data_IF_816281651945
#
_entry.id   IF_816281651945
#
_cell.length_a   1.000
_cell.length_b   1.000
_cell.length_c   1.000
_cell.angle_alpha   90.00
_cell.angle_beta   90.00
_cell.angle_gamma   90.00
#
_symmetry.space_group_name_H-M   'P 1'
#
loop_
_entity.id
_entity.type
_entity.pdbx_description
1 polymer ?
#
# COMPACT_ATOMS: atom_id res chain seq x y z
N UNK A 1 -52.45 -22.94 9.20
CA UNK A 1 -51.27 -22.38 9.49
C UNK A 1 -50.44 -23.04 9.02
N UNK A 2 -49.93 -22.49 7.90
CA UNK A 2 -48.06 -22.35 7.86
C UNK A 2 -47.55 -20.85 7.56
N UNK A 3 -47.14 -20.28 8.10
CA UNK A 3 -46.18 -19.10 7.23
C UNK A 3 -44.64 -19.68 6.90
N UNK A 4 -44.16 -19.44 5.83
CA UNK A 4 -42.87 -19.54 5.23
C UNK A 4 -41.85 -18.62 5.98
N UNK A 5 -41.20 -19.05 7.05
CA UNK A 5 -39.92 -17.87 7.17
C UNK A 5 -38.49 -17.97 6.28
N UNK A 6 -38.45 -16.67 5.85
CA UNK A 6 -37.24 -17.03 5.17
C UNK A 6 -36.26 -16.16 5.43
N UNK A 7 -35.64 -17.19 5.57
CA UNK A 7 -34.26 -16.81 6.24
C UNK A 7 -33.09 -15.91 5.40
N UNK A 8 -33.52 -14.84 5.67
CA UNK A 8 -32.07 -13.68 4.84
C UNK A 8 -31.04 -14.31 5.41
N UNK A 9 -30.08 -15.13 5.53
CA UNK A 9 -28.08 -14.64 5.56
C UNK A 9 -28.31 -13.53 5.23
N UNK A 10 -27.77 -12.37 5.43
CA UNK A 10 -27.14 -11.52 5.07
C UNK A 10 -25.58 -12.31 4.92
N UNK A 11 -24.69 -11.65 3.92
CA UNK A 11 -23.58 -12.10 3.99
C UNK A 11 -22.62 -11.76 5.00
N UNK A 12 -21.63 -12.25 5.41
CA UNK A 12 -20.85 -11.82 6.39
C UNK A 12 -20.16 -10.59 6.29
N UNK A 13 -20.59 -9.52 7.08
CA UNK A 13 -19.54 -8.55 7.24
C UNK A 13 -18.07 -8.32 7.32
N UNK A 14 -17.35 -8.68 6.16
CA UNK A 14 -15.98 -8.61 6.71
C UNK A 14 -15.36 -7.33 7.70
N UNK A 15 -15.44 -7.17 8.71
CA UNK A 15 -14.71 -6.48 9.52
C UNK A 15 -13.49 -5.48 8.92
N UNK A 16 -13.44 -4.11 8.30
CA UNK A 16 -12.59 -3.93 7.80
C UNK A 16 -11.88 -3.01 9.22
N UNK A 17 -11.00 -3.81 9.19
CA UNK A 17 -9.89 -3.15 10.01
C UNK A 17 -9.57 -1.40 10.12
N UNK A 18 -10.34 -0.55 10.48
CA UNK A 18 -10.44 0.82 10.14
C UNK A 18 -8.69 1.29 11.17
N UNK A 19 -7.89 1.12 10.50
CA UNK A 19 -6.47 1.75 10.58
C UNK A 19 -6.46 3.38 10.54
N UNK A 20 -6.07 3.54 12.11
CA UNK A 20 -6.42 5.33 12.01
C UNK A 20 -4.46 5.82 11.96
N UNK A 21 -4.73 7.02 11.36
CA UNK A 21 -2.86 7.60 10.81
C UNK A 21 -3.47 8.83 11.66
N UNK A 22 -2.06 9.07 12.55
CA UNK A 22 -1.98 10.58 13.35
C UNK A 22 -1.66 11.55 12.58
N UNK A 23 -0.56 11.27 11.21
CA UNK A 23 0.24 12.04 10.55
C UNK A 23 -0.31 12.08 9.06
N UNK A 24 -0.54 13.55 8.23
CA UNK A 24 -0.36 13.16 6.70
C UNK A 24 0.54 14.68 6.43
N UNK A 25 0.97 14.48 5.65
CA UNK A 25 1.50 15.34 4.28
C UNK A 25 0.78 15.50 3.16
N UNK A 26 0.85 16.56 2.39
CA UNK A 26 0.58 16.51 1.11
C UNK A 26 1.69 16.12 0.03
N UNK A 27 1.58 15.41 -1.02
CA UNK A 27 2.51 15.24 -1.53
C UNK A 27 2.25 15.21 -3.17
N UNK A 28 2.79 15.32 -4.43
CA UNK A 28 2.50 15.39 -5.46
C UNK A 28 2.85 13.87 -6.13
N UNK A 29 1.73 13.50 -6.82
CA UNK A 29 1.79 11.83 -7.04
C UNK A 29 1.70 11.96 -8.69
N UNK A 30 3.15 11.17 -9.74
CA UNK A 30 3.30 11.01 -11.19
C UNK A 30 2.87 9.82 -11.61
N UNK A 31 2.00 9.38 -12.51
CA UNK A 31 2.20 7.93 -12.91
C UNK A 31 2.46 7.72 -14.22
N UNK A 32 3.37 7.23 -14.73
CA UNK A 32 4.02 7.10 -16.58
C UNK A 32 3.68 5.71 -16.42
N UNK A 33 2.84 5.63 -17.70
CA UNK A 33 2.69 4.21 -18.58
C UNK A 33 3.45 4.01 -19.46
N UNK A 34 4.58 3.28 -19.27
CA UNK A 34 5.34 2.72 -20.39
C UNK A 34 4.58 1.59 -21.97
N UNK A 35 4.79 1.97 -22.78
CA UNK A 35 4.76 0.76 -23.89
C UNK A 35 4.61 -0.77 -23.12
N UNK A 36 5.25 -0.68 -22.62
CA UNK A 36 5.47 -2.34 -22.52
C UNK A 36 4.89 -2.85 -20.96
N UNK A 37 3.72 -2.46 -21.04
CA UNK A 37 2.74 -2.68 -19.50
C UNK A 37 3.67 -2.53 -18.00
N UNK A 38 4.24 -1.45 -17.99
CA UNK A 38 5.53 -1.48 -16.93
C UNK A 38 5.21 0.15 -16.30
N UNK A 39 4.35 0.38 -15.27
CA UNK A 39 4.15 2.10 -15.42
C UNK A 39 5.22 2.34 -14.20
N UNK A 40 6.05 3.77 -14.43
CA UNK A 40 6.39 4.17 -13.30
C UNK A 40 5.82 4.42 -12.62
N UNK A 41 5.89 4.90 -11.00
CA UNK A 41 5.53 5.94 -10.04
C UNK A 41 6.36 7.25 -9.06
N UNK A 42 6.32 8.01 -8.92
CA UNK A 42 6.68 9.25 -8.43
C UNK A 42 5.96 9.68 -7.61
N UNK A 43 6.15 9.53 -6.56
CA UNK A 43 5.68 10.58 -5.18
C UNK A 43 6.78 12.18 -4.28
N UNK A 44 6.43 13.18 -4.34
CA UNK A 44 7.45 14.12 -3.99
C UNK A 44 6.39 14.67 -2.30
N UNK A 45 7.13 14.80 -1.16
CA UNK A 45 6.67 14.69 -0.36
C UNK A 45 6.67 16.04 -0.22
N UNK A 46 5.64 17.69 -0.21
CA UNK A 46 5.69 18.75 0.05
C UNK A 46 6.41 19.16 1.18
N UNK A 47 7.10 20.40 0.95
CA UNK A 47 8.31 20.86 2.07
C UNK A 47 9.19 19.91 3.00
N UNK A 48 9.31 18.93 2.29
CA UNK A 48 10.21 18.32 2.69
C UNK A 48 10.98 17.56 1.11
N UNK A 49 12.49 16.86 1.58
CA UNK A 49 13.40 16.33 0.52
C UNK A 49 13.24 14.85 0.49
N UNK A 50 12.02 14.13 0.81
CA UNK A 50 11.46 13.17 0.23
C UNK A 50 10.74 12.60 -0.54
N UNK A 51 11.55 11.82 -1.30
CA UNK A 51 10.77 11.34 -2.64
C UNK A 51 10.16 9.96 -2.35
N UNK A 52 9.71 9.06 -3.27
CA UNK A 52 10.29 7.59 -3.65
C UNK A 52 10.22 7.43 -4.57
N UNK A 53 10.15 6.29 -5.42
CA UNK A 53 10.20 5.88 -6.87
C UNK A 53 9.29 4.53 -6.44
N UNK A 54 9.01 3.78 -7.62
CA UNK A 54 8.25 2.52 -7.98
C UNK A 54 7.86 2.65 -9.25
N UNK A 55 7.24 1.00 -9.13
CA UNK A 55 6.75 0.57 -10.20
C UNK A 55 5.19 -0.11 -10.43
N UNK A 56 4.54 -0.05 -11.31
CA UNK A 56 3.19 -0.72 -10.85
C UNK A 56 2.75 -0.92 -12.29
N UNK A 57 2.07 -2.24 -12.44
CA UNK A 57 1.10 -2.89 -13.58
C UNK A 57 -0.14 -2.05 -13.86
N UNK A 58 -0.27 -0.56 -13.44
CA UNK A 58 -1.69 -0.30 -13.63
C UNK A 58 -1.57 0.51 -14.73
N UNK A 59 -3.31 0.64 -15.47
CA UNK A 59 -3.10 1.65 -16.65
C UNK A 59 -3.27 3.14 -16.52
N UNK A 60 -2.74 3.45 -15.10
CA UNK A 60 -3.35 4.66 -15.05
C UNK A 60 -2.07 5.85 -15.14
N UNK A 61 -2.31 6.68 -16.23
CA UNK A 61 -1.33 7.80 -16.44
C UNK A 61 -1.95 9.10 -16.24
N UNK A 62 -0.82 10.27 -15.71
CA UNK A 62 -1.15 11.62 -14.93
C UNK A 62 -0.32 12.17 -14.04
N UNK A 63 -0.52 13.03 -13.49
CA UNK A 63 -0.25 13.33 -11.99
C UNK A 63 -1.13 13.63 -10.87
N UNK A 64 -1.64 14.15 -10.20
CA UNK A 64 -2.39 14.40 -9.27
C UNK A 64 -1.97 14.60 -7.43
N UNK A 65 -2.66 15.82 -6.96
CA UNK A 65 -2.15 15.71 -5.75
C UNK A 65 -3.06 15.08 -4.82
N UNK A 66 -2.43 14.58 -3.45
CA UNK A 66 -3.03 13.89 -2.16
C UNK A 66 -2.48 14.43 -1.27
N UNK A 67 -2.96 13.25 0.14
CA UNK A 67 -2.26 13.19 1.24
C UNK A 67 -1.72 11.50 1.28
N UNK A 68 0.01 12.00 1.72
CA UNK A 68 0.08 10.41 2.48
C UNK A 68 0.50 10.49 3.96
N UNK A 69 -0.66 9.49 4.26
CA UNK A 69 -1.32 9.37 5.68
C UNK A 69 -0.22 8.13 6.31
N UNK A 70 0.33 8.46 7.60
CA UNK A 70 1.44 7.40 8.61
C UNK A 70 1.61 8.10 9.89
N UNK A 71 2.21 6.82 10.42
CA UNK A 71 2.49 6.87 11.95
C UNK A 71 3.70 6.88 12.45
N UNK A 72 4.84 6.64 11.95
CA UNK A 72 6.53 6.78 12.19
C UNK A 72 6.38 7.72 10.96
N UNK A 73 7.44 8.52 11.13
CA UNK A 73 8.15 9.15 9.84
C UNK A 73 9.21 8.64 9.19
N UNK A 74 10.04 7.61 9.77
CA UNK A 74 10.80 6.22 9.47
C UNK A 74 10.30 5.94 8.91
N UNK A 75 9.11 5.25 8.18
CA UNK A 75 8.47 4.81 7.16
C UNK A 75 8.72 5.46 5.54
N UNK A 76 8.98 6.65 5.95
CA UNK A 76 9.21 7.65 4.52
C UNK A 76 10.54 7.58 4.31
N UNK A 77 11.30 6.62 4.86
CA UNK A 77 12.84 7.07 4.85
C UNK A 77 13.70 5.62 4.33
N UNK A 78 14.13 5.26 3.67
CA UNK A 78 14.79 4.03 2.93
C UNK A 78 14.27 2.84 3.22
N UNK A 79 13.15 3.06 3.12
CA UNK A 79 11.63 1.47 2.83
C UNK A 79 11.22 1.12 1.68
N UNK A 80 11.27 0.32 1.60
CA UNK A 80 10.55 -0.48 0.48
C UNK A 80 9.15 -0.96 0.98
N UNK A 81 8.26 -1.14 -0.37
CA UNK A 81 6.67 -1.43 -0.47
C UNK A 81 6.67 -2.25 -1.55
N UNK A 82 5.32 -3.19 -1.21
CA UNK A 82 4.05 -3.23 -2.07
C UNK A 82 3.45 -2.89 -2.07
N UNK A 83 2.65 -2.13 -3.28
CA UNK A 83 1.68 -1.33 -3.47
C UNK A 83 0.34 -2.06 -3.49
N UNK A 84 -0.33 -2.07 -2.92
CA UNK A 84 -1.56 -2.20 -3.88
C UNK A 84 -2.96 -0.62 -4.23
N UNK A 85 -2.95 -0.78 -5.39
CA UNK A 85 -3.87 0.31 -5.82
C UNK A 85 -5.47 0.39 -6.07
N UNK A 86 -5.84 0.96 -5.21
CA UNK A 86 -7.55 1.31 -5.62
C UNK A 86 -8.35 2.60 -6.40
N UNK A 87 -8.67 2.29 -7.08
CA UNK A 87 -9.65 3.32 -8.04
C UNK A 87 -11.17 3.48 -7.12
N UNK A 88 -11.39 4.08 -6.66
CA UNK A 88 -13.04 3.77 -5.96
C UNK A 88 -14.21 4.49 -6.76
N UNK A 89 -15.44 4.40 -6.46
CA UNK A 89 -16.50 5.03 -7.34
C UNK A 89 -16.73 6.58 -7.89
N UNK A 90 -15.96 7.28 -6.44
CA UNK A 90 -16.26 8.26 -6.60
C UNK A 90 -15.02 9.17 -6.98
N UNK A 91 -13.84 8.10 -7.61
CA UNK A 91 -12.69 8.35 -8.67
C UNK A 91 -11.52 8.62 -7.81
N UNK A 92 -11.63 8.58 -7.12
CA UNK A 92 -10.40 8.84 -5.22
C UNK A 92 -9.72 7.37 -5.57
N UNK A 93 -8.37 7.77 -6.09
CA UNK A 93 -7.09 7.09 -5.49
C UNK A 93 -6.90 7.02 -4.34
N UNK A 94 -6.44 5.67 -3.91
CA UNK A 94 -5.84 5.05 -2.70
C UNK A 94 -4.98 4.06 -3.21
N UNK A 95 -3.71 4.25 -2.63
CA UNK A 95 -2.14 3.86 -2.41
C UNK A 95 -2.21 3.18 -1.10
N UNK A 96 -1.90 1.53 -0.91
CA UNK A 96 -1.62 1.25 0.58
C UNK A 96 -0.20 0.65 0.09
N UNK A 97 0.48 1.18 1.44
CA UNK A 97 1.74 0.79 1.38
C UNK A 97 2.24 -0.06 2.37
N UNK A 98 2.66 -1.26 2.41
CA UNK A 98 2.83 -2.58 2.88
C UNK A 98 4.45 -2.81 2.66
N UNK A 99 4.89 -2.83 3.89
CA UNK A 99 6.53 -2.70 3.78
C UNK A 99 7.19 -4.05 3.62
N UNK A 100 7.97 -4.47 2.87
CA UNK A 100 8.72 -5.82 2.45
C UNK A 100 10.08 -5.96 3.48
N UNK A 101 9.99 -6.74 4.27
CA UNK A 101 10.85 -7.37 5.33
C UNK A 101 11.88 -8.49 4.54
N UNK A 102 13.38 -7.95 4.41
CA UNK A 102 14.02 -9.36 4.51
C UNK A 102 14.75 -10.07 5.48
N UNK A 103 14.28 -10.86 5.59
CA UNK A 103 15.28 -11.71 6.26
C UNK A 103 16.57 -11.92 5.79
N UNK A 104 17.39 -11.49 6.74
CA UNK A 104 18.78 -11.74 6.07
C UNK A 104 18.82 -13.15 6.01
N UNK A 105 19.05 -13.48 5.22
CA UNK A 105 19.88 -14.99 4.53
C UNK A 105 21.20 -14.69 5.12
N UNK A 106 21.47 -15.27 6.15
CA UNK A 106 22.73 -15.14 6.82
C UNK A 106 23.33 -14.81 8.35
N UNK A 107 22.55 -15.34 9.11
CA UNK A 107 23.25 -15.75 10.52
C UNK A 107 22.54 -16.95 10.85
N UNK A 108 23.78 -17.58 11.43
CA UNK A 108 23.79 -18.85 11.91
C UNK A 108 22.84 -19.74 12.65
N UNK A 109 22.03 -20.75 12.13
CA UNK A 109 21.38 -21.54 13.20
C UNK A 109 21.27 -21.80 14.15
N UNK A 110 21.85 -21.03 15.42
CA UNK A 110 21.88 -21.51 16.69
C UNK A 110 21.80 -20.71 17.44
N UNK A 111 20.54 -20.99 18.23
CA UNK A 111 20.22 -20.76 19.97
C UNK A 111 20.04 -19.18 19.33
N UNK A 112 18.96 -18.81 19.64
CA UNK A 112 17.99 -17.79 20.63
C UNK A 112 16.18 -17.78 20.63
N UNK A 113 16.00 -18.73 20.75
CA UNK A 113 14.47 -18.59 20.73
C UNK A 113 14.11 -17.55 22.13
N UNK A 114 13.79 -16.80 22.15
CA UNK A 114 13.09 -16.04 23.29
C UNK A 114 13.01 -14.14 22.95
N UNK A 115 12.21 -14.38 22.63
CA UNK A 115 11.60 -12.30 23.00
C UNK A 115 11.21 -11.87 21.76
N UNK A 116 10.53 -12.17 20.58
CA UNK A 116 9.48 -11.45 20.16
C UNK A 116 8.24 -12.12 19.82
N UNK A 117 7.31 -11.20 20.96
CA UNK A 117 5.78 -11.26 20.52
C UNK A 117 5.62 -9.52 20.41
N UNK A 118 5.38 -9.18 19.06
CA UNK A 118 4.76 -8.04 19.12
C UNK A 118 3.49 -8.12 17.81
N UNK A 119 2.39 -7.61 17.57
CA UNK A 119 1.37 -7.70 17.29
C UNK A 119 1.24 -7.82 15.46
N UNK A 120 0.52 -8.55 14.93
CA UNK A 120 0.68 -8.38 13.71
C UNK A 120 0.96 -9.56 12.61
N UNK A 121 -0.30 -10.69 12.56
CA UNK A 121 0.60 -12.13 11.66
C UNK A 121 1.25 -11.30 10.42
N UNK A 122 2.57 -11.75 10.70
CA UNK A 122 3.72 -11.89 9.75
C UNK A 122 3.37 -13.18 9.12
N UNK A 123 2.95 -13.26 7.95
CA UNK A 123 3.03 -13.96 6.83
C UNK A 123 4.36 -14.48 6.26
N UNK A 124 5.04 -15.29 6.69
CA UNK A 124 6.65 -15.80 6.22
C UNK A 124 6.12 -16.61 5.00
N UNK A 125 6.47 -16.10 4.04
CA UNK A 125 6.30 -16.96 2.40
C UNK A 125 7.32 -17.77 2.47
N UNK A 126 7.17 -18.59 1.20
CA UNK A 126 8.05 -19.86 1.11
C UNK A 126 9.78 -19.62 0.50
N UNK A 127 10.20 -17.94 0.23
CA UNK A 127 10.89 -17.37 -0.15
C UNK A 127 12.04 -16.46 0.77
N UNK A 128 11.47 -16.50 2.42
CA UNK A 128 12.39 -15.63 3.59
C UNK A 128 11.83 -14.13 3.14
N UNK A 129 10.91 -13.97 2.38
CA UNK A 129 9.87 -12.40 3.03
C UNK A 129 9.17 -12.45 4.39
N UNK A 130 8.65 -11.62 4.81
CA UNK A 130 7.51 -11.56 5.88
C UNK A 130 6.89 -9.87 5.29
N UNK A 131 5.63 -10.49 4.98
CA UNK A 131 4.82 -9.37 4.80
C UNK A 131 3.79 -8.86 5.74
N UNK A 132 3.51 -7.86 6.43
CA UNK A 132 3.02 -7.31 7.04
C UNK A 132 1.39 -7.17 6.53
N UNK A 133 0.43 -7.72 7.19
CA UNK A 133 -1.05 -7.66 6.07
C UNK A 133 -1.52 -6.61 6.33
N UNK A 134 -1.50 -5.25 6.59
CA UNK A 134 -1.88 -3.91 7.24
C UNK A 134 -0.77 -2.92 6.63
N UNK A 135 -1.16 -1.73 5.70
CA UNK A 135 0.05 -0.96 5.15
C UNK A 135 -0.15 -0.18 6.38
N UNK A 136 1.43 0.31 6.16
CA UNK A 136 1.90 1.42 6.89
C UNK A 136 1.85 2.59 6.35
N UNK A 137 1.66 3.16 5.43
CA UNK A 137 1.08 4.41 4.96
C UNK A 137 -0.07 4.20 3.77
N UNK A 138 -1.07 4.95 3.70
CA UNK A 138 -1.80 5.33 2.65
C UNK A 138 -1.89 6.98 2.11
N UNK A 139 -1.53 6.64 0.44
CA UNK A 139 -1.31 7.77 -0.12
C UNK A 139 -3.61 7.72 -0.48
N UNK A 140 -3.74 8.90 -0.27
CA UNK A 140 -4.94 9.03 -1.05
C UNK A 140 -5.33 10.65 -1.82
N UNK A 141 -5.56 10.64 -2.93
CA UNK A 141 -5.81 11.59 -3.73
C UNK A 141 -6.81 11.42 -5.15
N UNK A 142 -7.24 12.59 -5.87
CA UNK A 142 -8.37 12.23 -6.86
C UNK A 142 -7.51 11.22 -8.25
N UNK A 143 -7.94 10.54 -8.24
CA UNK A 143 -7.08 9.51 -9.43
C UNK A 143 -7.12 10.46 -10.90
N UNK A 144 -5.92 10.51 -11.23
CA UNK A 144 -5.89 11.14 -13.08
C UNK A 144 -6.91 10.86 -13.89
N UNK A 145 -6.98 12.04 -14.64
CA UNK A 145 -8.16 11.77 -15.70
C UNK A 145 -7.62 11.04 -16.77
N UNK A 146 -8.57 10.68 -18.13
CA UNK A 146 -8.25 9.54 -18.83
C UNK A 146 -7.82 8.73 -18.94
N UNK A 147 -8.07 7.68 -17.80
CA UNK A 147 -8.01 6.81 -17.61
C UNK A 147 -9.26 5.71 -18.53
N UNK A 148 -9.66 4.19 -18.07
CA UNK A 148 -10.51 4.05 -18.25
C UNK A 148 -11.87 3.73 -17.32
N UNK A 149 -12.86 2.87 -17.49
CA UNK A 149 -14.06 2.69 -16.56
C UNK A 149 -13.98 1.46 -16.01
N UNK A 150 -13.71 1.79 -14.76
CA UNK A 150 -14.09 0.41 -13.86
C UNK A 150 -12.33 -0.12 -14.02
N UNK A 151 -11.37 0.53 -13.66
CA UNK A 151 -10.26 -0.45 -13.14
C UNK A 151 -9.91 -1.01 -12.03
N UNK A 152 -9.84 -2.24 -12.18
CA UNK A 152 -9.20 -3.12 -11.48
C UNK A 152 -7.92 -2.95 -10.62
N UNK A 153 -8.06 -3.22 -9.26
CA UNK A 153 -7.05 -2.93 -8.11
C UNK A 153 -5.67 -3.74 -8.61
N UNK A 154 -4.60 -3.13 -8.75
CA UNK A 154 -3.40 -3.62 -9.17
C UNK A 154 -2.27 -3.70 -8.52
N UNK A 155 -1.43 -3.98 -8.53
CA UNK A 155 0.00 -3.70 -7.53
C UNK A 155 1.15 -3.45 -8.13
N UNK A 156 2.17 -3.07 -6.95
CA UNK A 156 3.63 -2.33 -7.11
C UNK A 156 4.21 -2.79 -6.84
N UNK A 157 5.65 -2.26 -6.77
CA UNK A 157 6.39 -1.90 -5.87
C UNK A 157 7.27 -0.53 -5.54
N UNK A 158 7.35 -0.32 -4.30
CA UNK A 158 8.07 1.26 -4.15
C UNK A 158 9.23 1.16 -3.08
N UNK A 159 9.88 2.47 -3.60
CA UNK A 159 11.17 2.75 -2.28
C UNK A 159 10.95 4.00 -1.98
N UNK A 160 10.78 4.59 -0.88
CA UNK A 160 11.36 5.89 -0.29
C UNK A 160 12.55 6.43 -0.17
N UNK A 161 12.86 7.36 -0.34
CA UNK A 161 13.82 8.05 -0.65
C UNK A 161 14.49 9.32 -0.30
N UNK A 162 15.90 9.58 0.09
CA UNK A 162 16.09 11.21 0.43
C UNK A 162 16.98 11.78 -0.60
N UNK A 163 15.98 12.64 -0.96
CA UNK A 163 16.99 13.24 -1.95
C UNK A 163 18.02 13.92 -1.68
N UNK A 164 19.19 13.81 -2.18
CA UNK A 164 20.95 14.49 -1.96
C UNK A 164 20.77 16.02 -2.23
#
# INVERSE_FOLDING_TARGET
MTTAVSSSSSPPTVLEKQIAFQYANECDLEIHCSPFGLSGVYIKINGTNLMGIGSTMGLITGSTKGLIHYNDSNDLIDQKYKLYVIVDDEGMLRIDFTKIFTTAKGVDTSKNSDNIKKEGEAIIEDDGYIQEETPTLIFRGKCPEGRPDGIEPFIGIFSFEKEN
#
